data_IF_628224260470
#
_entry.id   IF_628224260470
#
_cell.length_a   1.000
_cell.length_b   1.000
_cell.length_c   1.000
_cell.angle_alpha   90.00
_cell.angle_beta   90.00
_cell.angle_gamma   90.00
#
_symmetry.space_group_name_H-M   'P 1'
#
loop_
_entity.id
_entity.type
_entity.pdbx_description
1 polymer ?
#
# COMPACT_ATOMS: atom_id res chain seq x y z
N UNK A 1 -15.31 104.30 12.36
CA UNK A 1 -16.47 103.38 11.63
C UNK A 1 -15.74 102.16 11.48
N UNK A 2 -15.76 100.79 12.19
CA UNK A 2 -15.08 99.58 12.44
C UNK A 2 -15.39 98.74 10.96
N UNK A 3 -15.34 98.47 10.07
CA UNK A 3 -15.73 97.29 9.60
C UNK A 3 -15.18 95.61 10.82
N UNK A 4 -16.24 95.13 10.56
CA UNK A 4 -16.24 93.96 10.93
C UNK A 4 -16.33 92.66 9.92
N UNK A 5 -14.91 92.24 9.76
CA UNK A 5 -14.75 90.72 8.25
C UNK A 5 -15.47 89.83 9.04
N UNK A 6 -16.08 88.99 8.04
CA UNK A 6 -17.00 87.80 8.30
C UNK A 6 -16.14 86.96 8.07
N UNK A 7 -15.27 85.85 8.83
CA UNK A 7 -14.59 84.85 8.22
C UNK A 7 -15.70 83.58 7.90
N UNK A 8 -15.96 82.87 6.98
CA UNK A 8 -16.31 82.16 5.94
C UNK A 8 -15.98 80.87 6.44
N UNK A 9 -15.75 79.97 7.02
CA UNK A 9 -15.14 79.09 6.58
C UNK A 9 -16.02 77.45 6.38
N UNK A 10 -15.20 77.11 4.83
CA UNK A 10 -15.57 76.36 4.10
C UNK A 10 -15.18 74.74 4.76
N UNK A 11 -16.28 74.01 5.43
CA UNK A 11 -15.99 72.50 5.75
C UNK A 11 -16.29 71.63 4.52
N UNK A 12 -15.06 71.37 3.95
CA UNK A 12 -14.73 69.77 3.08
C UNK A 12 -15.40 68.72 3.65
N UNK A 13 -16.29 68.03 2.93
CA UNK A 13 -16.83 66.57 3.38
C UNK A 13 -16.18 65.99 2.88
N UNK A 14 -14.86 64.95 3.08
CA UNK A 14 -14.33 63.71 2.52
C UNK A 14 -15.37 62.48 3.00
N UNK A 15 -15.89 61.65 1.74
CA UNK A 15 -16.52 60.51 1.90
C UNK A 15 -15.46 59.62 2.45
N UNK A 16 -16.35 59.26 3.59
CA UNK A 16 -15.76 58.17 4.26
C UNK A 16 -16.28 56.74 3.31
N UNK A 17 -15.61 56.15 2.19
CA UNK A 17 -15.63 54.92 2.13
C UNK A 17 -15.52 54.00 2.95
N UNK A 18 -16.84 53.28 3.62
CA UNK A 18 -17.02 51.98 4.05
C UNK A 18 -16.05 51.14 3.75
N UNK A 19 -15.40 50.45 3.58
CA UNK A 19 -14.69 49.17 2.66
C UNK A 19 -15.66 47.84 3.94
N UNK A 20 -16.53 47.40 2.70
CA UNK A 20 -17.40 46.26 3.61
C UNK A 20 -16.53 45.02 3.32
N UNK A 21 -15.33 44.68 4.10
CA UNK A 21 -14.64 43.37 4.38
C UNK A 21 -15.67 42.25 4.24
N UNK A 22 -16.35 41.34 3.68
CA UNK A 22 -16.85 40.28 3.55
C UNK A 22 -16.04 39.27 4.41
N UNK A 23 -15.96 38.95 5.61
CA UNK A 23 -15.30 37.74 5.89
C UNK A 23 -16.47 36.72 5.57
N UNK A 24 -15.62 35.51 4.70
CA UNK A 24 -15.66 34.63 4.24
C UNK A 24 -15.47 33.57 5.57
N UNK A 25 -16.76 33.25 6.16
CA UNK A 25 -16.85 32.25 7.37
C UNK A 25 -17.01 31.00 6.80
N UNK A 26 -15.36 30.40 6.56
CA UNK A 26 -15.70 29.35 6.42
C UNK A 26 -15.66 28.50 7.50
N UNK A 27 -16.82 27.69 7.42
CA UNK A 27 -16.84 27.15 8.71
C UNK A 27 -15.99 26.10 9.17
N UNK A 28 -15.52 26.25 10.56
CA UNK A 28 -14.56 25.04 10.85
C UNK A 28 -15.03 23.77 10.35
N UNK A 29 -13.82 22.63 9.31
CA UNK A 29 -14.26 21.30 9.17
C UNK A 29 -14.26 20.60 10.28
N UNK A 30 -15.41 20.44 10.72
CA UNK A 30 -15.70 19.22 12.40
C UNK A 30 -14.79 18.44 11.65
N UNK A 31 -14.02 18.08 12.77
CA UNK A 31 -13.25 16.98 13.15
C UNK A 31 -13.91 15.87 12.97
N UNK A 32 -14.43 15.21 12.32
CA UNK A 32 -14.48 13.74 12.06
C UNK A 32 -14.43 12.69 13.27
N UNK A 33 -15.10 12.43 14.18
CA UNK A 33 -14.78 11.03 14.75
C UNK A 33 -13.89 10.43 14.06
N UNK A 34 -12.52 9.52 14.41
CA UNK A 34 -12.49 8.19 13.93
C UNK A 34 -13.18 6.83 13.51
N UNK A 35 -14.71 7.10 14.49
CA UNK A 35 -15.05 6.03 14.26
C UNK A 35 -16.55 6.57 13.29
N UNK A 36 -16.77 7.53 12.93
CA UNK A 36 -17.77 8.33 12.00
C UNK A 36 -17.59 7.87 10.81
N UNK A 37 -19.04 6.81 10.02
CA UNK A 37 -18.48 5.86 8.40
C UNK A 37 -17.87 6.98 7.61
N UNK A 38 -17.10 6.76 6.29
CA UNK A 38 -16.86 7.10 5.96
C UNK A 38 -17.50 6.60 4.14
N UNK A 39 -18.13 7.20 3.18
CA UNK A 39 -18.87 6.77 2.47
C UNK A 39 -18.02 6.31 0.76
N UNK A 40 -17.25 5.30 0.67
CA UNK A 40 -16.81 5.25 -0.14
C UNK A 40 -17.23 4.83 -1.67
N UNK A 41 -16.47 5.88 -2.29
CA UNK A 41 -16.22 6.26 -3.75
C UNK A 41 -16.24 5.41 -4.66
N UNK A 42 -15.34 5.02 -4.65
CA UNK A 42 -14.58 3.96 -5.50
C UNK A 42 -13.52 2.97 -5.00
N UNK A 43 -13.66 1.59 -5.88
CA UNK A 43 -12.90 0.53 -5.35
C UNK A 43 -11.79 0.79 -6.53
N UNK A 44 -10.38 0.82 -6.26
CA UNK A 44 -9.13 1.35 -6.60
C UNK A 44 -8.77 -0.24 -7.19
N UNK A 45 -8.49 -1.42 -6.28
CA UNK A 45 -8.15 -2.82 -6.43
C UNK A 45 -8.55 -3.95 -5.25
N UNK A 46 -8.09 -5.27 -4.76
CA UNK A 46 -8.84 -5.91 -4.10
C UNK A 46 -8.99 -5.48 -3.29
N UNK A 47 -7.47 -4.71 -2.18
CA UNK A 47 -7.01 -4.03 -1.09
C UNK A 47 -7.22 -2.36 -0.83
N UNK A 48 -7.49 -1.86 -1.83
CA UNK A 48 -7.77 -0.31 -1.82
C UNK A 48 -9.18 0.22 -2.27
N UNK A 49 -9.24 1.28 -1.33
CA UNK A 49 -10.48 1.80 -1.90
C UNK A 49 -10.38 3.59 -2.57
N UNK A 50 -11.23 4.48 -2.15
CA UNK A 50 -11.04 6.02 -2.48
C UNK A 50 -12.26 6.37 -1.76
N UNK A 51 -12.36 7.08 -0.49
CA UNK A 51 -13.61 7.08 0.08
C UNK A 51 -14.27 8.60 -0.45
N UNK A 52 -15.35 9.68 -0.09
CA UNK A 52 -15.71 10.16 -0.79
C UNK A 52 -15.29 11.69 -0.57
N UNK A 53 -14.08 11.73 0.33
CA UNK A 53 -13.38 12.48 0.74
C UNK A 53 -11.35 12.86 0.16
N UNK A 54 -11.48 11.76 -0.68
CA UNK A 54 -10.96 11.84 -1.45
C UNK A 54 -9.35 11.19 -1.26
N UNK A 55 -9.17 10.93 -0.31
CA UNK A 55 -8.35 9.70 0.43
C UNK A 55 -8.20 8.01 -0.09
N UNK A 56 -7.09 7.55 -0.32
CA UNK A 56 -6.93 5.97 -0.73
C UNK A 56 -6.47 5.55 0.90
N UNK A 57 -7.39 4.47 0.97
CA UNK A 57 -7.09 3.41 2.35
C UNK A 57 -6.87 1.77 1.43
N UNK A 58 -5.81 1.89 2.19
CA UNK A 58 -5.01 0.56 2.05
C UNK A 58 -5.34 -0.20 3.23
N UNK A 59 -5.48 -1.60 2.96
CA UNK A 59 -5.98 -2.35 3.75
C UNK A 59 -4.86 -2.93 4.52
N UNK A 60 -5.12 -2.71 5.86
CA UNK A 60 -4.10 -3.35 6.84
C UNK A 60 -4.13 -4.86 6.72
N UNK A 61 -2.55 -5.57 6.76
CA UNK A 61 -2.50 -6.81 6.86
C UNK A 61 -3.09 -7.67 5.99
N UNK A 62 -3.35 -7.45 4.98
CA UNK A 62 -3.80 -7.89 4.02
C UNK A 62 -3.33 -7.77 2.62
N UNK A 63 -3.00 -8.87 1.47
CA UNK A 63 -2.52 -8.40 0.22
C UNK A 63 -3.45 -8.74 -1.02
N UNK A 64 -4.27 -8.67 -2.05
CA UNK A 64 -4.66 -9.22 -2.84
C UNK A 64 -3.74 -9.42 -4.12
N UNK A 65 -3.85 -10.42 -5.33
CA UNK A 65 -2.93 -10.37 -6.28
C UNK A 65 -3.13 -8.68 -6.90
N UNK A 66 -2.12 -8.50 -7.39
CA UNK A 66 -1.94 -7.31 -8.50
C UNK A 66 -2.16 -7.50 -9.82
N UNK A 67 -2.24 -6.55 -10.76
CA UNK A 67 -2.95 -6.32 -11.72
C UNK A 67 -1.89 -7.26 -12.74
N UNK A 68 -2.91 -8.33 -14.03
CA UNK A 68 -2.18 -9.10 -14.68
C UNK A 68 -1.70 -10.35 -13.57
N UNK A 69 -1.78 -10.37 -12.33
CA UNK A 69 -2.02 -11.50 -11.50
C UNK A 69 -2.95 -12.82 -11.85
N UNK A 70 -3.08 -14.12 -11.27
CA UNK A 70 -3.88 -14.77 -11.48
C UNK A 70 -5.21 -14.11 -10.09
N UNK A 71 -6.59 -13.70 -10.39
CA UNK A 71 -7.76 -13.39 -9.65
C UNK A 71 -7.36 -12.13 -9.15
N UNK A 72 -6.90 -11.31 -10.18
CA UNK A 72 -6.93 -9.71 -9.78
C UNK A 72 -8.21 -9.39 -9.87
N UNK A 73 -8.83 -9.39 -10.95
CA UNK A 73 -10.29 -9.12 -10.78
C UNK A 73 -11.32 -9.56 -10.35
N UNK A 74 -11.19 -11.04 -9.64
CA UNK A 74 -12.14 -11.34 -8.71
C UNK A 74 -12.37 -10.62 -7.39
N UNK A 75 -10.93 -10.50 -6.88
CA UNK A 75 -10.44 -9.88 -5.68
C UNK A 75 -11.12 -8.86 -5.49
N UNK A 76 -10.88 -7.20 -7.01
CA UNK A 76 -11.21 -6.09 -7.27
C UNK A 76 -13.01 -6.02 -7.24
N UNK A 77 -13.77 -7.32 -7.63
CA UNK A 77 -15.38 -7.25 -7.60
C UNK A 77 -15.85 -7.63 -6.20
N UNK A 78 -15.34 -8.62 -6.08
CA UNK A 78 -15.70 -9.16 -4.63
C UNK A 78 -15.26 -7.95 -3.75
N UNK A 79 -14.30 -7.43 -3.22
CA UNK A 79 -14.13 -5.65 -2.98
C UNK A 79 -15.26 -5.29 -2.97
N UNK A 80 -15.44 -4.58 -4.66
CA UNK A 80 -17.03 -3.61 -4.99
C UNK A 80 -17.74 -4.56 -4.22
N UNK A 81 -18.14 -5.35 -4.68
CA UNK A 81 -19.42 -5.91 -3.64
C UNK A 81 -19.49 -5.84 -2.03
N UNK A 82 -18.83 -6.15 -1.32
CA UNK A 82 -18.28 -5.65 0.02
C UNK A 82 -18.87 -3.84 0.29
N UNK A 83 -18.11 -3.16 -0.55
CA UNK A 83 -18.07 -1.59 -0.25
C UNK A 83 -18.57 -0.56 -1.10
N UNK A 84 -18.76 -1.05 -2.11
CA UNK A 84 -19.04 -0.10 -3.01
C UNK A 84 -20.25 0.53 -3.22
N UNK A 85 -20.23 1.66 -2.89
CA UNK A 85 -21.01 3.02 -2.61
C UNK A 85 -21.95 2.95 -1.20
N UNK A 86 -21.29 2.15 -0.10
CA UNK A 86 -21.49 1.72 1.07
C UNK A 86 -20.87 3.03 1.83
N UNK A 87 -21.17 3.02 3.38
CA UNK A 87 -20.74 3.45 4.24
C UNK A 87 -19.58 2.36 5.04
N UNK A 88 -18.33 2.81 5.13
CA UNK A 88 -17.48 2.56 5.71
C UNK A 88 -16.71 2.52 7.18
N UNK A 89 -16.76 2.24 8.06
CA UNK A 89 -15.98 2.39 9.09
C UNK A 89 -14.12 1.91 9.17
N UNK A 90 -13.54 2.95 10.10
CA UNK A 90 -12.06 2.33 9.92
C UNK A 90 -12.03 2.21 10.84
N UNK A 91 -11.06 1.45 11.27
CA UNK A 91 -10.30 1.05 12.32
C UNK A 91 -8.30 1.06 12.02
N UNK A 92 -7.74 2.12 12.68
CA UNK A 92 -6.55 2.29 12.28
C UNK A 92 -5.68 1.19 13.30
N UNK A 93 -4.68 0.90 12.75
CA UNK A 93 -3.30 0.62 13.42
C UNK A 93 -2.14 1.17 14.10
N UNK A 94 -1.15 0.54 14.11
CA UNK A 94 -0.22 1.57 14.89
C UNK A 94 0.17 2.87 13.94
N UNK A 95 0.61 2.20 12.52
CA UNK A 95 1.06 2.92 11.63
C UNK A 95 -0.43 3.19 10.77
N UNK A 96 -0.72 5.10 10.34
CA UNK A 96 -1.94 4.91 9.86
C UNK A 96 -1.85 5.75 8.32
N UNK A 97 -0.98 6.10 7.82
CA UNK A 97 -0.23 6.00 6.70
C UNK A 97 1.17 6.11 6.43
N UNK A 98 0.95 4.99 4.99
CA UNK A 98 2.15 4.92 4.44
C UNK A 98 2.94 5.38 3.36
N UNK A 99 3.58 5.28 2.87
CA UNK A 99 4.96 6.51 1.95
C UNK A 99 4.25 6.73 1.19
N UNK A 100 2.77 5.99 0.69
CA UNK A 100 2.36 6.72 -0.74
C UNK A 100 1.23 7.75 -0.30
N UNK A 101 1.22 7.94 1.22
CA UNK A 101 -0.19 9.11 1.24
C UNK A 101 -1.50 8.08 1.99
N UNK A 102 -1.27 6.82 1.68
CA UNK A 102 -2.61 6.21 1.67
C UNK A 102 -2.81 5.72 3.24
N UNK A 103 -4.08 6.02 3.57
CA UNK A 103 -4.27 5.84 4.76
C UNK A 103 -4.44 4.21 5.20
N UNK A 104 -3.81 4.00 6.20
CA UNK A 104 -3.41 2.53 6.77
C UNK A 104 -4.54 1.93 7.71
N UNK A 105 -6.29 1.17 7.37
CA UNK A 105 -6.91 0.99 8.00
C UNK A 105 -7.48 -0.23 7.76
N UNK A 106 -8.43 -0.88 8.95
CA UNK A 106 -9.21 -1.97 8.88
C UNK A 106 -10.41 -1.75 8.36
N UNK A 107 -11.15 -2.38 7.36
CA UNK A 107 -11.89 -1.37 6.88
C UNK A 107 -13.44 -2.73 7.04
N UNK A 108 -14.20 -2.34 7.94
CA UNK A 108 -15.88 -2.05 8.16
C UNK A 108 -17.22 -1.95 7.23
N UNK A 109 -17.52 -2.89 7.08
CA UNK A 109 -18.88 -2.37 6.24
C UNK A 109 -20.11 -3.17 7.42
N UNK A 110 -20.92 -2.66 7.31
CA UNK A 110 -22.30 -3.53 8.54
C UNK A 110 -21.78 -4.00 9.38
N UNK A 111 -20.90 -3.60 10.14
CA UNK A 111 -20.41 -4.43 11.31
C UNK A 111 -18.95 -5.58 10.44
N UNK A 112 -19.44 -6.18 9.55
CA UNK A 112 -18.31 -6.95 9.08
C UNK A 112 -16.96 -6.62 8.55
N UNK A 113 -15.67 -7.11 8.99
CA UNK A 113 -14.36 -6.88 8.57
C UNK A 113 -14.36 -7.26 7.07
N UNK A 114 -13.85 -6.52 6.25
CA UNK A 114 -13.69 -6.85 4.77
C UNK A 114 -12.36 -7.58 4.53
N UNK A 115 -11.58 -6.71 5.17
CA UNK A 115 -9.60 -7.78 5.26
C UNK A 115 -10.31 -8.93 5.74
N UNK A 116 -10.80 -9.55 6.63
CA UNK A 116 -11.42 -10.80 7.12
C UNK A 116 -11.81 -11.60 6.13
N UNK A 117 -12.89 -11.01 5.41
CA UNK A 117 -13.81 -11.39 4.27
C UNK A 117 -13.26 -12.07 2.84
N UNK A 118 -11.72 -11.20 2.45
CA UNK A 118 -10.75 -10.97 1.66
C UNK A 118 -10.17 -12.55 2.05
N UNK A 119 -9.57 -12.81 3.32
CA UNK A 119 -8.81 -13.95 3.31
C UNK A 119 -9.76 -15.13 3.60
N UNK A 120 -11.19 -14.93 3.97
CA UNK A 120 -11.67 -16.66 3.93
C UNK A 120 -12.25 -16.53 2.56
N UNK A 121 -12.44 -15.56 1.93
CA UNK A 121 -12.79 -16.10 0.35
C UNK A 121 -11.45 -16.85 -0.79
N UNK A 122 -10.27 -16.81 0.05
CA UNK A 122 -9.06 -17.07 -0.57
C UNK A 122 -8.70 -15.87 -1.31
N UNK A 123 -8.82 -14.87 -1.28
CA UNK A 123 -9.16 -13.14 -2.19
C UNK A 123 -7.63 -12.56 -2.00
N UNK A 124 -7.36 -12.72 -0.65
CA UNK A 124 -5.81 -12.21 -0.66
C UNK A 124 -5.09 -13.56 0.31
N UNK A 125 -4.41 -12.65 0.47
CA UNK A 125 -3.41 -13.54 2.14
C UNK A 125 -2.70 -12.84 2.86
N UNK A 126 -2.12 -13.12 3.92
CA UNK A 126 -1.96 -12.46 5.38
C UNK A 126 -0.29 -11.64 4.77
N UNK A 127 -0.21 -10.32 5.19
CA UNK A 127 0.99 -9.50 4.47
C UNK A 127 1.18 -8.90 5.70
N UNK A 128 2.17 -8.72 6.40
CA UNK A 128 2.79 -8.21 7.61
C UNK A 128 3.92 -7.43 7.08
N UNK A 129 3.90 -6.44 7.10
CA UNK A 129 5.28 -5.35 7.19
C UNK A 129 5.17 -5.08 8.49
N UNK A 130 4.35 -4.33 9.49
CA UNK A 130 4.81 -4.29 10.83
C UNK A 130 3.97 -5.16 11.71
N UNK A 131 3.97 -5.22 13.05
CA UNK A 131 3.03 -5.67 13.74
C UNK A 131 1.84 -5.46 13.51
N UNK A 132 0.43 -6.62 13.19
CA UNK A 132 -0.71 -6.23 13.25
C UNK A 132 -1.71 -6.18 14.35
N UNK A 133 -3.03 -6.03 14.84
CA UNK A 133 -3.72 -6.30 15.89
C UNK A 133 -4.30 -7.56 15.09
N UNK A 134 -4.86 -8.07 14.27
CA UNK A 134 -5.67 -9.15 14.01
C UNK A 134 -4.91 -10.03 13.46
N UNK A 135 -3.83 -10.20 13.34
CA UNK A 135 -2.61 -11.62 12.75
C UNK A 135 -2.71 -12.87 13.27
N UNK A 136 -3.28 -12.86 14.91
CA UNK A 136 -3.64 -15.09 14.78
C UNK A 136 -5.00 -14.76 13.87
N UNK A 137 -6.00 -14.02 13.87
CA UNK A 137 -7.22 -14.01 12.83
C UNK A 137 -7.00 -14.13 11.81
N UNK A 138 -6.33 -13.27 11.36
CA UNK A 138 -5.98 -13.39 9.76
C UNK A 138 -5.11 -14.68 9.42
N UNK A 139 -4.37 -15.41 10.31
CA UNK A 139 -3.45 -16.27 9.77
C UNK A 139 -4.32 -17.24 10.01
N UNK A 140 -5.34 -17.47 10.60
CA UNK A 140 -6.26 -18.70 10.78
C UNK A 140 -7.52 -18.45 9.52
N UNK A 141 -7.60 -17.49 9.06
CA UNK A 141 -8.91 -17.61 8.16
C UNK A 141 -7.93 -17.59 6.57
N UNK A 142 -6.73 -17.44 6.32
CA UNK A 142 -5.75 -17.98 5.79
C UNK A 142 -5.87 -19.51 5.02
N UNK A 143 -4.92 -19.85 6.66
CA UNK A 143 -5.30 -21.84 6.42
C UNK A 143 -6.67 -22.09 6.42
N UNK A 144 -7.66 -21.69 7.03
CA UNK A 144 -8.76 -22.57 6.89
C UNK A 144 -8.71 -22.19 4.56
N UNK A 145 -8.82 -20.95 4.15
CA UNK A 145 -9.34 -20.86 3.10
C UNK A 145 -8.23 -21.65 2.11
N UNK A 146 -6.96 -21.63 2.66
CA UNK A 146 -5.97 -22.57 2.06
C UNK A 146 -5.76 -23.95 1.91
N UNK A 147 -6.68 -24.89 2.99
CA UNK A 147 -6.99 -26.36 3.23
C UNK A 147 -8.51 -26.39 2.35
N UNK A 148 -9.08 -25.43 2.13
CA UNK A 148 -10.34 -26.10 0.92
C UNK A 148 -9.92 -25.74 -0.35
N UNK A 149 -8.45 -24.94 -0.72
CA UNK A 149 -8.38 -24.58 -2.10
C UNK A 149 -8.93 -23.19 -2.92
N UNK A 150 -9.56 -22.39 -1.81
CA UNK A 150 -9.93 -21.18 -2.36
C UNK A 150 -9.39 -20.36 -2.84
N UNK A 151 -10.04 -19.51 -4.07
CA UNK A 151 -8.64 -18.34 -4.60
C UNK A 151 -7.97 -18.93 -5.44
N UNK A 152 -6.69 -18.24 -4.57
CA UNK A 152 -5.43 -18.17 -4.64
C UNK A 152 -4.65 -19.22 -4.53
N UNK A 153 -5.72 -20.04 -3.61
CA UNK A 153 -5.04 -21.68 -2.93
C UNK A 153 -5.22 -22.45 -4.13
N UNK A 154 -6.23 -22.32 -5.07
CA UNK A 154 -6.54 -23.20 -5.85
C UNK A 154 -5.51 -23.59 -6.72
N UNK A 155 -6.22 -24.28 -7.85
CA UNK A 155 -5.15 -24.82 -9.16
C UNK A 155 -4.46 -23.57 -10.02
N UNK A 156 -5.02 -22.67 -10.02
CA UNK A 156 -4.72 -21.69 -10.84
C UNK A 156 -3.91 -20.39 -10.00
N UNK A 157 -3.73 -20.75 -8.97
CA UNK A 157 -3.36 -19.35 -8.25
C UNK A 157 -1.62 -19.48 -7.87
N UNK A 158 -1.24 -18.99 -6.79
CA UNK A 158 -0.52 -19.49 -6.57
C UNK A 158 0.69 -20.65 -6.52
N UNK A 159 1.56 -20.94 -6.88
CA UNK A 159 2.22 -22.29 -6.69
C UNK A 159 3.14 -22.39 -6.13
N UNK A 160 4.25 -21.54 -4.92
CA UNK A 160 4.92 -21.63 -4.14
C UNK A 160 4.84 -21.12 -2.60
N UNK A 161 5.84 -21.36 -2.02
CA UNK A 161 5.48 -20.76 -0.26
C UNK A 161 5.80 -19.33 -0.72
N UNK A 162 6.40 -18.03 -1.41
CA UNK A 162 6.93 -17.28 -1.65
C UNK A 162 5.82 -16.66 -2.75
N UNK A 163 5.91 -15.26 -2.78
CA UNK A 163 5.29 -14.62 -3.37
C UNK A 163 5.79 -13.18 -3.66
N UNK A 164 6.18 -12.67 -4.82
CA UNK A 164 6.70 -11.28 -5.30
C UNK A 164 5.27 -10.16 -5.28
N UNK A 165 5.43 -9.51 -4.15
CA UNK A 165 4.34 -8.42 -3.60
C UNK A 165 5.18 -7.27 -4.10
N UNK A 166 5.99 -6.69 -4.52
CA UNK A 166 6.34 -5.82 -5.22
C UNK A 166 7.57 -5.81 -6.27
N UNK A 167 7.72 -5.32 -7.08
CA UNK A 167 8.71 -4.76 -8.15
C UNK A 167 8.84 -3.21 -8.05
N UNK A 168 9.65 -2.70 -7.51
CA UNK A 168 10.24 -1.07 -7.73
C UNK A 168 11.23 -1.00 -8.04
N UNK A 169 10.87 -1.31 -9.77
CA UNK A 169 12.35 -0.88 -10.69
C UNK A 169 12.81 0.08 -11.30
N UNK A 170 12.29 1.36 -10.86
CA UNK A 170 12.66 2.85 -10.95
C UNK A 170 12.32 3.57 -9.38
N UNK A 171 13.95 3.90 -9.26
CA UNK A 171 13.89 5.08 -8.69
C UNK A 171 13.95 5.95 -8.70
N UNK A 172 13.55 6.83 -7.69
CA UNK A 172 13.15 8.30 -7.50
C UNK A 172 14.66 9.16 -7.80
N UNK A 173 14.65 9.83 -9.31
CA UNK A 173 15.55 10.15 -9.47
C UNK A 173 16.44 9.78 -10.52
N UNK A 174 18.09 9.41 -10.33
CA UNK A 174 18.74 8.69 -11.00
C UNK A 174 19.17 7.41 -10.20
N UNK A 175 19.02 6.71 -11.48
CA UNK A 175 18.97 5.64 -10.24
C UNK A 175 20.77 4.57 -10.01
N UNK A 176 21.44 5.27 -10.96
CA UNK A 176 22.61 4.83 -11.01
C UNK A 176 23.22 5.73 -9.13
N UNK A 177 22.73 6.73 -9.04
CA UNK A 177 22.81 7.08 -7.87
C UNK A 177 22.04 6.75 -6.57
N UNK A 178 20.67 6.12 -6.83
CA UNK A 178 19.97 5.68 -5.58
C UNK A 178 19.64 4.16 -6.21
N UNK A 179 20.59 3.22 -5.99
CA UNK A 179 20.25 2.13 -6.13
C UNK A 179 19.25 1.18 -5.41
N UNK A 180 19.75 1.82 -4.18
CA UNK A 180 18.29 1.37 -2.85
C UNK A 180 16.77 1.66 -3.16
N UNK A 181 16.95 2.62 -4.44
CA UNK A 181 15.91 3.03 -4.36
C UNK A 181 14.73 1.76 -5.55
N UNK A 182 15.57 0.85 -5.91
CA UNK A 182 15.05 -0.38 -6.83
C UNK A 182 15.19 -1.08 -5.74
N UNK A 183 13.90 -1.92 -5.97
CA UNK A 183 13.64 -3.44 -5.04
C UNK A 183 13.40 -4.36 -5.04
N UNK A 184 13.15 -5.81 -4.87
CA UNK A 184 12.02 -6.36 -4.68
C UNK A 184 11.50 -6.82 -3.49
N UNK A 185 10.14 -6.81 -3.29
CA UNK A 185 9.72 -7.46 -1.81
C UNK A 185 8.78 -8.92 -2.24
N UNK A 186 9.43 -9.48 -1.24
CA UNK A 186 8.54 -11.18 -0.99
C UNK A 186 8.17 -11.07 0.27
N UNK A 187 6.68 -11.69 0.17
CA UNK A 187 6.14 -12.68 1.18
C UNK A 187 6.35 -14.06 1.65
N UNK A 188 6.03 -14.32 2.93
CA UNK A 188 5.93 -15.74 2.68
C UNK A 188 4.09 -15.87 2.90
N UNK A 189 3.56 -16.72 2.14
CA UNK A 189 2.65 -17.28 1.99
C UNK A 189 2.37 -18.46 2.72
N UNK A 190 3.05 -19.58 3.03
CA UNK A 190 3.13 -20.48 3.62
C UNK A 190 2.35 -20.71 5.33
N UNK A 191 1.77 -21.27 5.43
CA UNK A 191 1.65 -21.41 6.93
C UNK A 191 2.86 -21.73 8.34
N UNK A 192 4.48 -21.80 7.66
CA UNK A 192 4.93 -22.27 8.32
C UNK A 192 6.77 -20.82 8.41
N UNK A 193 6.70 -21.16 9.31
CA UNK A 193 8.07 -20.04 9.09
C UNK A 193 9.25 -20.53 8.06
N UNK A 194 9.46 -20.43 6.70
CA UNK A 194 9.99 -20.17 5.70
C UNK A 194 11.66 -19.78 5.94
N UNK A 195 12.83 -20.79 5.80
CA UNK A 195 14.05 -20.05 5.41
C UNK A 195 14.51 -19.97 4.03
N UNK A 196 14.73 -18.95 3.81
CA UNK A 196 14.82 -17.86 2.50
C UNK A 196 16.43 -18.86 1.70
N UNK A 197 16.66 -19.23 2.37
CA UNK A 197 18.52 -20.09 1.96
C UNK A 197 17.80 -20.81 0.75
N UNK A 198 18.79 -20.66 -0.24
CA UNK A 198 18.90 -21.39 -1.52
C UNK A 198 17.41 -20.80 -2.43
N UNK A 199 16.52 -19.99 -1.92
CA UNK A 199 15.70 -19.43 -2.96
C UNK A 199 16.13 -18.54 -3.90
N UNK A 200 15.93 -17.94 -5.08
CA UNK A 200 16.65 -17.23 -5.85
C UNK A 200 15.53 -15.65 -6.90
N UNK A 201 15.79 -15.05 -7.16
CA UNK A 201 15.67 -14.21 -7.82
C UNK A 201 16.51 -13.66 -9.09
N UNK A 202 15.58 -13.51 -10.18
CA UNK A 202 16.17 -12.97 -11.56
C UNK A 202 15.54 -12.05 -12.19
N UNK A 203 15.99 -11.50 -13.00
CA UNK A 203 15.56 -10.37 -14.04
C UNK A 203 15.64 -11.08 -15.17
N UNK A 204 14.84 -10.69 -16.18
CA UNK A 204 15.06 -10.97 -17.89
C UNK A 204 16.45 -10.74 -18.43
N UNK A 205 17.28 -10.19 -17.98
CA UNK A 205 19.11 -9.73 -18.69
C UNK A 205 19.64 -11.04 -18.09
N UNK A 206 18.93 -12.14 -16.93
CA UNK A 206 19.74 -13.07 -16.28
C UNK A 206 20.59 -12.52 -14.94
N UNK A 207 20.46 -11.40 -14.54
CA UNK A 207 20.98 -11.28 -13.51
C UNK A 207 19.96 -11.97 -12.36
N UNK A 208 21.25 -12.17 -11.26
CA UNK A 208 20.58 -13.12 -10.88
C UNK A 208 20.99 -13.37 -8.71
N UNK A 209 19.97 -13.10 -8.14
CA UNK A 209 20.27 -13.37 -6.85
C UNK A 209 20.26 -14.80 -5.76
N UNK A 210 20.78 -15.02 -5.11
CA UNK A 210 20.70 -16.23 -4.45
C UNK A 210 20.49 -15.84 -2.72
N UNK A 211 19.21 -15.85 -2.37
CA UNK A 211 19.17 -15.58 -1.26
C UNK A 211 20.03 -16.80 -0.13
N UNK A 212 20.83 -16.13 1.12
CA UNK A 212 22.06 -16.99 1.75
C UNK A 212 21.21 -17.29 2.95
N UNK A 213 20.52 -16.68 3.88
CA UNK A 213 19.60 -16.54 5.23
C UNK A 213 18.33 -15.80 4.93
N UNK A 214 17.61 -15.83 6.34
CA UNK A 214 16.39 -15.02 6.54
C UNK A 214 15.25 -16.10 6.92
N UNK A 215 15.06 -16.17 8.15
CA UNK A 215 13.81 -16.90 8.50
C UNK A 215 12.42 -15.85 8.49
N UNK A 216 11.40 -15.99 7.80
CA UNK A 216 10.26 -15.64 7.25
C UNK A 216 9.07 -16.25 8.14
N UNK A 217 8.57 -15.93 8.81
CA UNK A 217 7.29 -16.08 9.11
C UNK A 217 5.88 -16.15 8.52
N UNK A 218 4.94 -16.58 8.87
CA UNK A 218 3.90 -16.29 7.39
C UNK A 218 3.13 -15.39 7.48
N UNK A 219 3.02 -14.59 6.43
CA UNK A 219 2.77 -13.45 6.12
C UNK A 219 3.75 -12.35 6.08
N UNK A 220 5.02 -12.19 6.48
CA UNK A 220 6.83 -10.81 7.13
C UNK A 220 6.84 -11.13 5.48
N UNK A 221 7.69 -10.29 5.41
CA UNK A 221 8.20 -9.93 4.22
C UNK A 221 9.26 -9.51 4.59
N UNK A 222 10.24 -9.94 2.94
CA UNK A 222 11.57 -9.24 3.03
C UNK A 222 11.77 -8.40 1.91
N UNK A 223 12.33 -7.35 2.22
CA UNK A 223 13.01 -6.69 0.87
C UNK A 223 14.41 -6.85 0.64
N UNK A 224 14.66 -7.20 -0.99
CA UNK A 224 16.29 -7.29 -1.32
C UNK A 224 16.33 -5.33 -2.17
N UNK A 225 17.11 -4.95 -1.56
CA UNK A 225 17.22 -4.12 -2.63
C UNK A 225 18.52 -4.43 -3.41
N UNK A 226 18.67 -3.31 -4.54
CA UNK A 226 19.55 -3.43 -5.60
C UNK A 226 21.10 -3.35 -5.08
N UNK A 227 21.21 -2.20 -4.73
CA UNK A 227 22.45 -1.17 -3.98
C UNK A 227 23.42 -1.68 -3.10
N UNK A 228 24.05 -1.71 -2.67
CA UNK A 228 24.62 -1.72 -1.34
C UNK A 228 24.22 -1.21 0.25
N UNK A 229 24.43 -2.46 1.06
CA UNK A 229 24.28 -2.32 2.63
C UNK A 229 24.27 -3.63 3.06
N UNK A 230 23.81 -3.41 4.79
CA UNK A 230 24.11 -4.21 5.63
C UNK A 230 22.91 -5.07 5.63
N UNK A 231 22.25 -6.29 5.53
CA UNK A 231 21.73 -6.78 5.76
C UNK A 231 20.92 -6.84 7.25
N UNK A 232 19.55 -6.93 7.09
CA UNK A 232 18.99 -7.19 8.68
C UNK A 232 17.84 -7.99 8.32
N UNK A 233 18.20 -9.56 9.12
CA UNK A 233 17.00 -10.53 9.28
C UNK A 233 16.48 -11.23 10.53
N UNK A 234 17.66 -10.34 11.82
CA UNK A 234 16.92 -10.55 13.37
C UNK A 234 16.23 -9.08 13.34
N UNK A 235 15.37 -9.64 14.83
CA UNK A 235 15.04 -8.10 15.98
C UNK A 235 14.10 -7.04 14.81
N UNK A 236 13.74 -7.64 13.33
CA UNK A 236 12.71 -6.81 12.74
C UNK A 236 11.82 -7.63 12.16
N UNK A 237 10.10 -7.02 11.95
CA UNK A 237 9.59 -6.93 11.32
C UNK A 237 9.14 -7.56 9.82
N UNK A 238 10.25 -6.87 9.08
CA UNK A 238 10.38 -7.06 7.31
C UNK A 238 11.79 -6.79 7.26
N UNK A 239 12.62 -8.12 6.82
CA UNK A 239 13.63 -8.43 6.49
C UNK A 239 14.00 -7.48 5.72
N UNK A 240 15.75 -6.91 5.60
CA UNK A 240 16.38 -6.24 4.65
C UNK A 240 17.49 -7.07 4.30
N UNK A 241 17.62 -6.96 2.92
CA UNK A 241 18.60 -7.48 2.19
C UNK A 241 19.10 -7.17 0.86
N UNK A 242 20.01 -7.23 0.59
CA UNK A 242 20.60 -6.49 -0.48
C UNK A 242 21.92 -7.44 -1.69
N UNK A 243 21.84 -6.91 -2.63
CA UNK A 243 22.09 -7.34 -3.61
C UNK A 243 23.71 -7.11 -3.79
N UNK A 244 23.98 -6.16 -3.74
CA UNK A 244 25.64 -5.78 -3.72
C UNK A 244 25.68 -5.20 -4.75
N UNK A 245 25.03 -4.92 -5.80
CA UNK A 245 25.58 -4.47 -7.53
C UNK A 245 25.62 -3.01 -6.92
N UNK A 246 26.49 -2.59 -7.99
CA UNK A 246 27.55 -1.69 -8.38
C UNK A 246 26.12 -0.59 -9.33
N UNK A 247 25.67 -1.46 -10.30
CA UNK A 247 25.12 -0.82 -11.21
C UNK A 247 23.25 -1.57 -11.32
N UNK A 248 22.48 -0.54 -11.92
CA UNK A 248 20.75 -0.41 -12.01
C UNK A 248 20.36 -2.13 -12.62
N UNK A 249 20.32 -2.90 -11.69
CA UNK A 249 19.55 -4.39 -11.93
C UNK A 249 18.16 -3.91 -12.82
N UNK A 250 17.44 -3.35 -12.43
CA UNK A 250 15.82 -3.56 -12.93
C UNK A 250 15.61 -2.27 -14.12
N UNK A 251 15.41 -2.42 -15.15
CA UNK A 251 14.91 -1.98 -16.15
C UNK A 251 13.95 -0.62 -15.83
N UNK A 252 13.99 0.66 -16.33
CA UNK A 252 12.70 1.44 -16.22
C UNK A 252 11.75 1.49 -16.55
N UNK A 253 11.92 1.37 -18.10
CA UNK A 253 11.04 1.10 -18.59
C UNK A 253 10.42 -0.39 -18.83
N UNK A 254 10.16 -1.60 -18.03
CA UNK A 254 9.58 -2.56 -17.42
C UNK A 254 10.78 -3.88 -17.29
N UNK A 255 10.11 -4.18 -17.20
CA UNK A 255 11.03 -5.57 -16.24
C UNK A 255 9.85 -6.46 -15.92
N UNK A 256 10.94 -7.85 -15.27
CA UNK A 256 9.85 -8.91 -14.67
C UNK A 256 11.00 -9.65 -14.41
N UNK A 257 10.40 -9.73 -12.73
CA UNK A 257 11.39 -10.30 -11.58
C UNK A 257 10.51 -11.89 -11.69
N UNK A 258 11.54 -13.02 -11.34
CA UNK A 258 11.58 -14.30 -11.47
C UNK A 258 12.00 -14.94 -10.27
N UNK A 259 10.71 -15.34 -9.69
CA UNK A 259 11.59 -16.07 -8.01
C UNK A 259 11.01 -17.57 -8.15
N UNK A 260 12.41 -18.16 -7.85
CA UNK A 260 12.47 -19.65 -8.09
C UNK A 260 12.98 -20.55 -6.41
N UNK A 261 12.36 -21.61 -6.19
CA UNK A 261 12.24 -22.38 -4.95
C UNK A 261 13.95 -22.39 -5.32
N UNK A 262 14.55 -23.73 -4.06
CA UNK A 262 16.23 -24.37 -3.80
C UNK A 262 16.39 -25.02 -5.02
N UNK A 263 15.06 -25.58 -5.52
CA UNK A 263 15.19 -26.94 -6.75
C UNK A 263 15.20 -26.13 -8.44
N UNK A 264 15.36 -24.68 -7.92
CA UNK A 264 15.44 -24.05 -9.26
C UNK A 264 14.17 -23.59 -9.74
N UNK A 265 12.55 -24.77 -9.20
CA UNK A 265 11.62 -24.36 -10.39
C UNK A 265 10.88 -23.15 -9.74
N UNK A 266 10.61 -21.97 -10.97
CA UNK A 266 9.26 -21.13 -11.03
C UNK A 266 8.09 -21.11 -10.02
N UNK A 267 8.07 -20.25 -9.31
CA UNK A 267 7.17 -20.06 -8.04
C UNK A 267 6.29 -18.98 -8.36
N UNK A 268 6.88 -17.80 -8.65
CA UNK A 268 6.36 -16.95 -9.30
C UNK A 268 6.95 -15.85 -9.61
N UNK A 269 5.61 -14.77 -10.38
CA UNK A 269 6.55 -14.26 -11.49
C UNK A 269 6.27 -12.30 -11.14
N UNK A 270 6.42 -11.06 -11.01
CA UNK A 270 5.87 -9.80 -11.28
C UNK A 270 6.98 -8.82 -12.44
N UNK A 271 5.31 -8.81 -13.17
CA UNK A 271 5.98 -7.77 -14.34
C UNK A 271 5.80 -6.39 -13.79
N UNK A 272 6.36 -4.88 -14.54
CA UNK A 272 6.46 -3.96 -14.38
C UNK A 272 5.85 -3.15 -15.54
N UNK A 273 6.16 -4.27 -16.80
CA UNK A 273 5.39 -3.73 -18.03
C UNK A 273 3.88 -3.65 -17.84
N UNK A 274 3.57 -2.42 -18.21
CA UNK A 274 1.94 -1.77 -18.61
C UNK A 274 1.04 -3.40 -19.72
N UNK A 275 0.73 -4.22 -19.18
CA UNK A 275 -0.11 -4.48 -20.53
C UNK A 275 -1.10 -3.70 -20.94
N UNK A 276 -0.75 -2.66 -22.09
CA UNK A 276 -1.62 -2.22 -22.50
C UNK A 276 -3.32 -2.77 -23.16
#
# INVERSE_FOLDING_TARGET
>A
MKHKGIITISFSLVPIAIVLVCILFIPPVASRDPKDPFLVKRVVDGDTIMLADGRYVRYIGINTPERGQPLWEEAKDYNAQKVGGKLASLEFGKVTEDRYGRTLAYVFVEGAMVNAALLQAGLAHLFVIEPITYYQNFLRLQEEARTQGLGIWGRDGFRGPLKITRLNANAEGNDRYNLNGEYVRICNISPATLDLKGFSLSDQQGHHYTFTKGLLRPGYTALLFTGMGKDVVEGVDQLRLFWRSHHPIWNNKGDEAFLRDPQGELIDTLSTVKND
#
